data_IF_083340942368
#
_entry.id   IF_083340942368
#
_cell.length_a   1.000
_cell.length_b   1.000
_cell.length_c   1.000
_cell.angle_alpha   90.00
_cell.angle_beta   90.00
_cell.angle_gamma   90.00
#
_symmetry.space_group_name_H-M   'P 1'
#
loop_
_entity.id
_entity.type
_entity.pdbx_description
1 polymer ?
#
# COMPACT_ATOMS: atom_id res chain seq x y z
N UNK A 1 -42.73 -51.14 -14.26
CA UNK A 1 -42.24 -50.26 -14.20
C UNK A 1 -41.95 -49.34 -13.19
N UNK A 2 -40.90 -49.19 -12.58
CA UNK A 2 -40.30 -48.43 -11.08
C UNK A 2 -39.62 -47.40 -11.92
N UNK A 3 -40.33 -46.38 -11.81
CA UNK A 3 -39.31 -45.18 -11.41
C UNK A 3 -38.71 -44.78 -10.24
N UNK A 4 -37.22 -44.50 -11.01
CA UNK A 4 -35.81 -44.14 -10.29
C UNK A 4 -35.99 -42.56 -10.46
N UNK A 5 -36.36 -41.66 -9.29
CA UNK A 5 -36.05 -40.24 -9.44
C UNK A 5 -35.18 -39.65 -8.59
N UNK A 6 -33.85 -39.92 -9.66
CA UNK A 6 -32.95 -38.63 -8.32
C UNK A 6 -32.73 -37.55 -8.36
N UNK A 7 -33.22 -36.87 -6.69
CA UNK A 7 -32.66 -35.94 -6.59
C UNK A 7 -31.45 -35.75 -6.83
N UNK A 8 -31.00 -34.52 -7.53
CA UNK A 8 -30.16 -33.72 -7.67
C UNK A 8 -30.10 -32.62 -6.88
N UNK A 9 -29.55 -32.74 -5.51
CA UNK A 9 -29.16 -31.59 -4.39
C UNK A 9 -27.86 -30.67 -5.29
N UNK A 10 -28.30 -29.37 -5.68
CA UNK A 10 -27.58 -28.41 -5.70
C UNK A 10 -26.99 -27.71 -4.80
N UNK A 11 -25.90 -27.78 -4.27
CA UNK A 11 -25.07 -27.52 -3.17
C UNK A 11 -24.39 -26.15 -4.04
N UNK A 12 -25.29 -24.94 -3.65
CA UNK A 12 -24.76 -23.53 -3.75
C UNK A 12 -23.09 -23.36 -2.84
N UNK A 13 -22.26 -23.17 -3.70
CA UNK A 13 -21.15 -22.91 -3.02
C UNK A 13 -21.22 -21.33 -2.72
N UNK A 14 -21.51 -20.92 -1.94
CA UNK A 14 -21.24 -19.21 -1.39
C UNK A 14 -19.70 -18.73 -1.01
N UNK A 15 -19.60 -18.58 -2.48
CA UNK A 15 -18.25 -17.64 -2.04
C UNK A 15 -17.99 -16.51 -1.66
N UNK A 16 -17.65 -16.46 -0.41
CA UNK A 16 -17.04 -15.43 0.09
C UNK A 16 -16.44 -14.31 -0.57
N UNK A 17 -17.27 -13.32 -0.51
CA UNK A 17 -16.14 -12.24 -1.23
C UNK A 17 -15.98 -11.33 0.07
N UNK A 18 -14.25 -11.33 0.07
CA UNK A 18 -13.61 -10.36 0.50
C UNK A 18 -13.71 -9.09 0.49
N UNK A 19 -13.66 -8.48 1.37
CA UNK A 19 -13.64 -6.89 2.06
C UNK A 19 -12.68 -6.17 1.76
N UNK A 20 -12.31 -5.15 0.82
CA UNK A 20 -11.03 -4.11 0.89
C UNK A 20 -11.42 -3.62 2.10
N UNK A 21 -10.37 -3.56 2.68
CA UNK A 21 -9.52 -3.21 3.97
C UNK A 21 -9.01 -1.88 3.70
N UNK A 22 -9.32 -0.79 4.92
CA UNK A 22 -8.44 0.35 5.12
C UNK A 22 -7.63 -0.47 5.95
N UNK A 23 -5.67 -0.03 5.27
CA UNK A 23 -4.75 -0.13 5.81
C UNK A 23 -3.79 0.50 6.22
N UNK A 24 -3.98 1.28 7.45
CA UNK A 24 -3.04 2.16 8.17
C UNK A 24 -1.28 1.90 7.97
N UNK A 25 -0.86 2.23 7.97
CA UNK A 25 0.56 2.25 8.21
C UNK A 25 1.39 3.62 9.41
N UNK A 26 1.38 3.46 10.29
CA UNK A 26 2.34 4.18 11.08
C UNK A 26 3.63 4.30 10.71
N UNK A 27 4.48 5.50 11.02
CA UNK A 27 5.53 5.44 10.60
C UNK A 27 6.40 6.45 11.99
N UNK A 28 5.71 6.54 12.91
CA UNK A 28 5.79 7.22 14.40
C UNK A 28 6.77 6.45 14.90
N UNK A 29 7.23 7.04 16.07
CA UNK A 29 8.00 6.29 17.25
C UNK A 29 9.26 4.99 17.01
N UNK A 30 9.87 5.22 15.00
CA UNK A 30 10.71 4.38 15.17
C UNK A 30 12.07 4.91 16.10
N UNK A 31 13.29 4.19 16.62
CA UNK A 31 14.60 4.00 16.49
C UNK A 31 15.85 4.69 15.18
N UNK A 32 16.51 5.59 15.75
CA UNK A 32 17.20 5.91 14.63
C UNK A 32 17.65 4.83 14.22
N UNK A 33 16.73 4.77 12.52
CA UNK A 33 17.44 3.46 11.76
C UNK A 33 17.27 3.76 10.60
N UNK A 34 18.69 4.02 9.78
CA UNK A 34 18.72 4.83 8.24
C UNK A 34 18.83 3.21 7.54
N UNK A 35 18.24 3.58 6.41
CA UNK A 35 17.79 1.90 5.55
C UNK A 35 17.59 2.55 4.13
N UNK A 36 18.17 1.47 3.43
CA UNK A 36 17.31 1.52 1.96
C UNK A 36 17.32 0.04 1.08
N UNK A 37 15.61 -0.29 0.97
CA UNK A 37 15.02 0.14 1.61
C UNK A 37 14.34 -0.42 3.22
N UNK A 38 13.76 0.70 3.20
CA UNK A 38 12.80 0.04 4.75
C UNK A 38 11.78 -0.54 4.25
N UNK A 39 11.51 -1.79 5.42
CA UNK A 39 10.38 -2.61 4.64
C UNK A 39 9.46 -2.75 5.85
N UNK A 40 7.92 -2.81 5.55
CA UNK A 40 6.97 -3.05 6.51
C UNK A 40 5.87 -3.72 5.99
N UNK A 41 4.85 -4.04 6.94
CA UNK A 41 4.47 -5.16 6.71
C UNK A 41 2.79 -5.01 7.28
N UNK A 42 2.24 -4.61 6.75
CA UNK A 42 0.74 -4.27 8.18
C UNK A 42 -0.91 -5.16 7.12
N UNK A 43 -1.40 -5.97 7.64
CA UNK A 43 -2.24 -6.58 7.79
C UNK A 43 -2.34 -7.57 6.12
N UNK A 44 -1.16 -7.93 5.96
CA UNK A 44 -0.93 -8.97 4.85
C UNK A 44 -0.18 -8.00 3.57
N UNK A 45 -0.49 -6.76 3.35
CA UNK A 45 0.28 -5.64 2.51
C UNK A 45 1.64 -5.41 3.47
N UNK A 46 2.84 -5.89 2.04
CA UNK A 46 3.58 -5.65 2.17
C UNK A 46 4.20 -4.04 1.58
N UNK A 47 4.71 -3.40 2.12
CA UNK A 47 5.63 -1.87 1.75
C UNK A 47 7.02 -1.59 1.85
N UNK A 48 8.15 -1.65 0.99
CA UNK A 48 9.19 -0.81 0.87
C UNK A 48 9.20 0.52 0.15
N UNK A 49 9.84 1.10 1.55
CA UNK A 49 10.17 2.30 0.88
C UNK A 49 11.64 3.09 0.90
N UNK A 50 11.94 3.32 -0.36
CA UNK A 50 13.32 3.78 -0.56
C UNK A 50 13.75 5.37 -0.55
N UNK A 51 14.71 5.98 -0.60
CA UNK A 51 14.91 7.45 -1.29
C UNK A 51 15.71 7.31 -2.71
N UNK A 52 15.82 8.85 -2.81
CA UNK A 52 16.90 8.90 -3.84
C UNK A 52 17.93 7.94 -3.69
N UNK A 53 18.32 7.29 -5.55
CA UNK A 53 19.34 6.23 -5.56
C UNK A 53 20.44 6.66 -4.70
N UNK A 54 21.36 5.84 -3.63
CA UNK A 54 22.31 6.12 -3.15
C UNK A 54 22.00 6.39 -1.77
N UNK A 55 20.86 7.12 -1.22
CA UNK A 55 19.99 8.29 -0.16
C UNK A 55 19.02 7.22 0.70
N UNK A 56 19.83 7.25 1.80
CA UNK A 56 19.05 6.26 2.94
C UNK A 56 17.63 6.77 3.51
N UNK A 57 16.65 6.12 3.70
CA UNK A 57 15.39 6.64 4.56
C UNK A 57 15.81 6.44 5.86
N UNK A 58 15.12 7.92 6.25
CA UNK A 58 14.71 8.21 8.14
C UNK A 58 13.73 7.63 8.54
N UNK A 59 13.71 7.19 9.64
CA UNK A 59 12.50 6.48 10.14
C UNK A 59 11.94 7.07 11.91
N UNK A 60 13.14 8.32 12.49
CA UNK A 60 13.00 8.76 13.98
C UNK A 60 11.95 9.43 14.07
N UNK A 61 11.68 10.58 13.34
CA UNK A 61 10.30 11.60 13.54
C UNK A 61 9.15 11.13 12.47
N UNK A 62 9.36 9.93 12.06
CA UNK A 62 8.24 9.58 10.73
C UNK A 62 9.40 9.51 9.69
N UNK A 63 9.00 9.30 8.10
CA UNK A 63 10.00 9.18 6.61
C UNK A 63 10.32 10.26 6.40
N UNK A 64 11.64 10.36 6.29
CA UNK A 64 12.43 11.63 5.81
C UNK A 64 13.19 10.57 5.11
N UNK A 65 14.46 11.58 4.79
CA UNK A 65 15.15 11.20 4.03
C UNK A 65 16.63 11.73 4.33
N UNK A 66 17.81 10.97 3.99
CA UNK A 66 19.31 11.32 4.53
C UNK A 66 19.87 11.86 3.11
N UNK A 67 19.58 12.99 2.75
CA UNK A 67 20.18 13.66 1.53
C UNK A 67 21.52 13.58 1.42
N UNK A 68 22.49 13.79 2.34
CA UNK A 68 23.83 14.09 2.29
C UNK A 68 24.08 13.95 3.83
N UNK A 69 25.62 13.94 3.93
CA UNK A 69 26.59 14.19 5.04
C UNK A 69 26.33 15.26 6.17
N UNK A 70 25.83 16.37 5.71
CA UNK A 70 25.50 17.58 5.97
C UNK A 70 24.03 17.70 6.64
N UNK A 71 23.02 17.29 5.74
CA UNK A 71 22.12 16.91 6.18
C UNK A 71 21.80 16.60 7.63
N UNK A 72 20.75 17.59 8.74
CA UNK A 72 20.58 17.51 10.12
C UNK A 72 19.25 17.16 10.29
N UNK A 73 18.61 17.77 9.37
CA UNK A 73 16.68 17.76 9.23
C UNK A 73 16.63 15.95 8.99
N UNK A 74 16.90 15.47 8.33
CA UNK A 74 16.20 14.22 7.77
C UNK A 74 15.09 14.09 7.38
N UNK A 75 14.37 15.27 6.95
CA UNK A 75 13.13 15.83 6.18
C UNK A 75 13.24 15.56 5.05
N UNK A 76 12.06 14.86 4.25
CA UNK A 76 12.26 15.40 2.85
C UNK A 76 11.85 16.60 2.15
N UNK A 77 12.96 17.37 1.79
CA UNK A 77 13.06 18.75 1.65
C UNK A 77 13.21 19.28 0.33
N UNK A 78 13.70 20.20 0.20
CA UNK A 78 14.19 20.57 -0.84
C UNK A 78 15.48 21.68 -1.10
N UNK A 79 15.96 21.20 -0.04
CA UNK A 79 17.66 21.60 0.10
C UNK A 79 18.91 20.48 -0.39
N UNK A 80 19.18 20.60 -1.64
CA UNK A 80 20.11 20.00 -2.05
C UNK A 80 19.57 19.61 -3.75
N UNK A 81 19.70 17.98 -3.63
CA UNK A 81 19.15 17.17 -4.51
C UNK A 81 17.69 16.93 -4.14
N UNK A 82 16.86 17.40 -4.86
CA UNK A 82 15.53 17.46 -4.58
C UNK A 82 14.85 15.86 -4.15
N UNK A 83 14.95 16.18 -2.70
CA UNK A 83 14.18 14.49 -2.50
C UNK A 83 13.06 14.19 -2.14
N UNK A 84 13.61 12.49 -2.74
CA UNK A 84 11.62 11.77 -3.15
C UNK A 84 12.30 10.56 -2.29
N UNK A 85 10.55 10.30 -1.21
CA UNK A 85 10.45 9.21 -0.76
C UNK A 85 9.83 8.68 -1.75
N UNK A 86 10.41 7.27 -2.19
CA UNK A 86 9.71 6.12 -3.36
C UNK A 86 8.72 5.20 -2.47
N UNK A 87 7.40 5.04 -2.65
CA UNK A 87 6.67 4.31 -1.62
C UNK A 87 6.35 3.05 -2.55
N UNK A 88 6.68 1.55 -2.54
CA UNK A 88 6.40 0.24 -3.49
C UNK A 88 5.38 -0.58 -2.66
N UNK A 89 4.31 -0.93 -3.21
CA UNK A 89 3.40 -1.49 -2.36
C UNK A 89 3.80 -3.27 -3.25
N UNK A 90 3.54 -4.28 -2.59
CA UNK A 90 3.37 -5.42 -3.18
C UNK A 90 2.36 -5.69 -3.89
N UNK A 91 1.47 -4.78 -4.16
CA UNK A 91 0.51 -5.08 -4.71
C UNK A 91 -0.69 -3.76 -5.10
N UNK A 92 -1.11 -3.51 -6.13
CA UNK A 92 -1.93 -2.28 -6.25
C UNK A 92 -3.18 -1.67 -4.95
N UNK A 93 -3.12 -0.13 -5.02
CA UNK A 93 -3.64 0.32 -3.61
C UNK A 93 -4.13 1.54 -4.10
N UNK A 94 -5.34 1.84 -3.44
CA UNK A 94 -5.61 3.13 -3.60
C UNK A 94 -5.26 3.82 -2.59
N UNK A 95 -4.50 5.22 -2.61
CA UNK A 95 -4.03 6.34 -1.88
C UNK A 95 -5.29 6.63 -0.94
N UNK A 96 -5.40 6.88 0.00
CA UNK A 96 -6.42 7.44 0.85
C UNK A 96 -5.91 9.23 1.48
N UNK A 97 -5.00 8.53 2.36
CA UNK A 97 -4.53 10.03 2.65
C UNK A 97 -2.82 9.75 3.11
N UNK A 98 -2.66 10.86 3.33
CA UNK A 98 -1.11 10.59 4.09
C UNK A 98 -1.12 11.54 5.57
N UNK A 99 -0.62 11.46 6.25
CA UNK A 99 -0.10 12.09 7.39
C UNK A 99 1.35 12.95 7.68
N UNK A 100 1.75 13.95 7.06
CA UNK A 100 2.66 14.84 7.61
C UNK A 100 3.12 15.02 8.97
N UNK A 101 4.24 15.18 9.21
CA UNK A 101 5.33 15.57 10.56
C UNK A 101 6.00 16.81 10.21
N UNK A 102 6.50 17.41 11.31
CA UNK A 102 7.25 18.67 11.06
C UNK A 102 7.32 19.81 10.10
N UNK A 103 5.73 19.64 9.91
CA UNK A 103 5.10 20.44 8.81
C UNK A 103 5.29 22.27 9.32
N UNK A 104 5.85 23.46 9.02
CA UNK A 104 5.70 24.40 9.00
C UNK A 104 4.63 25.16 8.19
N UNK A 105 4.63 26.31 8.04
CA UNK A 105 3.61 27.84 7.56
C UNK A 105 2.92 27.79 5.98
N UNK A 106 3.87 26.92 5.42
CA UNK A 106 3.51 26.97 3.76
C UNK A 106 4.23 26.14 3.17
N UNK A 107 4.51 24.71 3.81
CA UNK A 107 4.85 23.74 3.15
C UNK A 107 4.53 22.72 2.51
N UNK A 108 5.48 23.05 0.95
CA UNK A 108 4.47 21.89 -0.06
C UNK A 108 4.64 20.93 -0.20
N UNK A 109 3.82 20.12 -0.39
CA UNK A 109 4.44 18.32 -1.26
C UNK A 109 3.74 18.41 -2.63
N UNK A 110 5.06 17.79 -3.29
CA UNK A 110 4.54 17.06 -4.42
C UNK A 110 4.57 15.42 -4.67
N UNK A 111 3.52 14.81 -5.16
CA UNK A 111 3.02 13.36 -5.11
C UNK A 111 3.09 12.90 -6.72
N UNK A 112 4.08 11.80 -7.15
CA UNK A 112 4.03 11.43 -8.45
C UNK A 112 3.18 9.99 -8.44
N UNK A 113 2.51 10.17 -9.29
CA UNK A 113 1.82 8.64 -9.74
C UNK A 113 1.48 8.45 -10.51
N UNK A 114 1.93 7.31 -11.62
CA UNK A 114 1.75 6.96 -13.08
C UNK A 114 1.95 7.84 -13.85
N UNK A 115 2.91 8.63 -13.53
CA UNK A 115 3.48 10.37 -14.89
C UNK A 115 2.63 11.43 -14.32
N UNK A 116 1.70 11.36 -13.44
CA UNK A 116 0.92 12.22 -12.59
C UNK A 116 1.76 13.05 -12.05
N UNK A 117 1.79 14.14 -11.75
CA UNK A 117 2.23 15.29 -10.51
C UNK A 117 0.98 16.00 -9.83
N UNK A 118 1.18 16.01 -8.94
CA UNK A 118 -0.28 16.55 -7.94
C UNK A 118 0.85 17.58 -6.58
N UNK A 119 0.97 19.09 -6.67
CA UNK A 119 1.89 19.63 -5.89
C UNK A 119 0.56 20.36 -4.95
N UNK A 120 0.90 20.80 -3.65
CA UNK A 120 -0.25 20.93 -2.75
C UNK A 120 0.27 21.33 -1.49
N UNK A 121 -0.36 22.36 -1.16
CA UNK A 121 -0.15 23.05 0.34
C UNK A 121 -0.30 21.52 1.31
N UNK A 122 0.33 21.59 2.47
CA UNK A 122 0.13 20.66 3.31
C UNK A 122 -0.88 21.65 4.56
N UNK A 123 -1.99 20.79 4.10
CA UNK A 123 -3.56 21.20 4.99
C UNK A 123 -2.96 21.79 6.89
N UNK A 124 -3.51 22.52 7.00
CA UNK A 124 -3.39 22.69 8.87
C UNK A 124 -3.98 21.51 9.38
N UNK A 125 -3.60 20.59 10.37
CA UNK A 125 -3.82 19.43 10.51
C UNK A 125 -2.90 18.47 10.19
N UNK A 126 -2.21 18.31 9.08
CA UNK A 126 -1.46 17.97 8.79
C UNK A 126 -1.64 16.42 7.71
N UNK A 127 -2.99 16.47 7.73
CA UNK A 127 -3.58 15.34 7.17
C UNK A 127 -3.81 15.52 5.77
N UNK A 128 -3.57 15.26 4.40
CA UNK A 128 -4.18 15.04 3.30
C UNK A 128 -4.37 14.29 2.41
N UNK A 129 -6.08 14.52 2.06
CA UNK A 129 -7.11 13.30 1.79
C UNK A 129 -7.16 13.49 0.65
N UNK A 130 -6.72 11.84 -0.16
CA UNK A 130 -6.42 11.77 -1.74
C UNK A 130 -7.79 11.23 -2.24
N UNK A 131 -9.02 11.08 -1.60
CA UNK A 131 -10.44 10.46 -2.09
C UNK A 131 -11.36 10.77 -2.98
N UNK A 132 -10.52 11.63 -3.28
CA UNK A 132 -11.18 12.67 -4.50
C UNK A 132 -10.75 12.25 -5.58
N UNK A 133 -8.83 11.90 -5.82
CA UNK A 133 -8.42 11.99 -6.64
C UNK A 133 -8.18 10.31 -7.48
N UNK A 134 -8.77 9.36 -6.60
CA UNK A 134 -8.54 8.03 -7.28
C UNK A 134 -7.29 7.43 -7.55
N UNK A 135 -6.00 7.90 -6.78
CA UNK A 135 -4.81 7.48 -6.68
C UNK A 135 -4.77 5.91 -7.02
N UNK A 136 -4.64 5.06 -7.38
CA UNK A 136 -4.51 3.65 -7.89
C UNK A 136 -3.03 3.25 -8.33
N UNK A 137 -2.33 2.48 -7.80
CA UNK A 137 -0.68 2.34 -7.92
C UNK A 137 -0.18 1.30 -7.23
N UNK A 138 0.84 1.06 -7.82
CA UNK A 138 1.91 0.01 -7.35
C UNK A 138 2.41 0.69 -6.26
N UNK A 139 3.07 2.32 -7.27
CA UNK A 139 4.08 2.78 -6.42
C UNK A 139 3.85 4.62 -6.13
N UNK A 140 3.92 5.47 -5.53
CA UNK A 140 3.48 6.51 -4.85
C UNK A 140 5.31 7.23 -4.73
N UNK A 141 5.46 8.45 -5.24
CA UNK A 141 6.55 9.34 -5.09
C UNK A 141 6.11 10.31 -4.37
N UNK A 142 6.81 10.58 -2.82
CA UNK A 142 6.47 12.14 -2.35
C UNK A 142 7.35 12.97 -2.51
N UNK A 143 7.67 14.22 -3.07
CA UNK A 143 8.97 14.80 -2.82
C UNK A 143 8.52 16.62 -2.68
N UNK A 144 9.44 17.13 -2.99
CA UNK A 144 9.08 18.66 -2.96
C UNK A 144 9.30 19.19 -4.13
N UNK A 145 9.09 21.00 -3.94
CA UNK A 145 9.77 21.69 -5.28
C UNK A 145 9.84 22.58 -4.67
N UNK A 146 9.31 23.42 -3.55
CA UNK A 146 10.66 24.45 -3.25
C UNK A 146 11.14 24.20 -2.00
N UNK A 147 12.51 25.38 -2.02
CA UNK A 147 13.54 25.42 -0.89
C UNK A 147 13.04 25.57 0.21
N UNK A 148 12.33 26.18 0.43
CA UNK A 148 11.40 26.11 2.02
C UNK A 148 10.29 25.05 2.45
N UNK A 149 10.32 24.09 1.43
CA UNK A 149 8.97 23.10 1.97
C UNK A 149 9.99 22.16 2.61
N UNK A 150 9.38 21.80 3.71
CA UNK A 150 10.41 20.61 4.78
C UNK A 150 9.31 19.76 5.26
N UNK A 151 9.31 17.97 5.21
CA UNK A 151 8.19 17.30 5.74
C UNK A 151 8.82 16.10 6.46
N UNK A 152 8.27 15.36 7.36
CA UNK A 152 8.67 14.27 6.94
C UNK A 152 7.20 13.18 6.74
N UNK A 153 6.95 12.10 6.76
CA UNK A 153 5.59 11.18 6.32
C UNK A 153 5.31 10.41 7.36
N UNK A 154 4.71 10.41 8.28
CA UNK A 154 4.00 10.38 9.76
C UNK A 154 3.38 8.76 9.64
N UNK A 155 2.02 9.04 8.56
CA UNK A 155 1.43 7.83 8.50
C UNK A 155 0.73 7.90 6.88
N UNK A 156 0.29 6.56 6.46
CA UNK A 156 -0.40 6.32 5.14
C UNK A 156 -1.75 5.71 5.54
N UNK A 157 -2.84 6.12 5.03
CA UNK A 157 -3.53 5.05 5.05
C UNK A 157 -3.92 4.52 3.22
N UNK A 158 -4.28 3.14 2.71
CA UNK A 158 -4.40 2.89 1.75
C UNK A 158 -5.76 1.57 1.82
N UNK A 159 -6.37 1.52 0.34
CA UNK A 159 -6.88 0.46 0.49
C UNK A 159 -6.67 -0.07 -0.29
N UNK A 160 -6.64 -1.88 -0.19
CA UNK A 160 -6.38 -2.93 -1.45
C UNK A 160 -7.50 -2.98 -2.04
N UNK A 161 -7.02 -3.19 -3.11
CA UNK A 161 -8.46 -3.45 -4.19
C UNK A 161 -8.70 -5.45 -4.17
N UNK A 162 -9.98 -5.75 -3.16
CA UNK A 162 -9.82 -6.93 -3.77
C UNK A 162 -9.90 -7.84 -5.20
N UNK A 163 -9.32 -8.74 -4.97
CA UNK A 163 -8.56 -9.92 -6.21
C UNK A 163 -9.81 -10.76 -5.92
N UNK A 164 -11.04 -10.99 -6.21
CA UNK A 164 -11.81 -12.27 -5.97
C UNK A 164 -10.71 -13.26 -5.89
N UNK A 165 -10.30 -13.92 -4.68
CA UNK A 165 -9.55 -15.23 -4.70
C UNK A 165 -9.57 -15.90 -6.46
N UNK A 166 -8.47 -16.41 -6.91
CA UNK A 166 -8.93 -16.69 -8.11
C UNK A 166 -10.00 -17.86 -8.42
N UNK A 167 -10.91 -17.66 -8.79
CA UNK A 167 -12.24 -19.31 -8.86
C UNK A 167 -11.13 -20.72 -9.14
N UNK A 168 -10.13 -20.60 -9.77
CA UNK A 168 -9.55 -21.81 -9.97
C UNK A 168 -9.11 -22.23 -8.43
N UNK A 169 -8.64 -21.94 -7.52
CA UNK A 169 -9.07 -22.58 -5.94
C UNK A 169 -9.69 -23.36 -5.77
N UNK A 170 -11.53 -22.98 -5.69
CA UNK A 170 -12.46 -22.99 -5.18
C UNK A 170 -12.85 -24.11 -6.73
N UNK A 171 -12.67 -23.99 -8.16
CA UNK A 171 -12.80 -25.67 -9.15
C UNK A 171 -11.60 -26.23 -8.80
N UNK A 172 -10.56 -25.93 -8.22
CA UNK A 172 -9.47 -27.35 -7.94
C UNK A 172 -9.91 -27.85 -6.66
N UNK A 173 -10.37 -27.14 -6.07
CA UNK A 173 -11.01 -28.10 -5.30
C UNK A 173 -12.46 -28.79 -5.25
N UNK A 174 -13.25 -28.52 -6.00
CA UNK A 174 -14.54 -28.77 -6.45
C UNK A 174 -14.04 -29.89 -7.38
N UNK A 175 -13.06 -30.08 -8.48
CA UNK A 175 -12.66 -31.07 -9.71
C UNK A 175 -11.82 -31.95 -8.81
N UNK A 176 -11.11 -31.92 -7.25
CA UNK A 176 -10.45 -32.72 -6.81
C UNK A 176 -11.68 -33.21 -5.99
N UNK A 177 -12.49 -32.82 -5.28
CA UNK A 177 -13.35 -33.14 -4.73
C UNK A 177 -14.46 -33.95 -5.76
N UNK A 178 -14.93 -34.20 -6.51
CA UNK A 178 -15.42 -34.60 -7.57
C UNK A 178 -14.68 -35.49 -8.01
N UNK A 179 -13.37 -36.04 -8.30
CA UNK A 179 -12.56 -36.91 -8.93
C UNK A 179 -12.72 -38.03 -7.49
N UNK A 180 -12.29 -37.54 -6.35
CA UNK A 180 -12.32 -38.57 -5.03
C UNK A 180 -13.68 -39.39 -5.06
N UNK A 181 -14.67 -38.89 -5.44
CA UNK A 181 -16.42 -39.27 -5.37
C UNK A 181 -16.12 -40.29 -6.77
N UNK A 182 -15.75 -39.73 -7.75
CA UNK A 182 -15.75 -40.75 -8.89
C UNK A 182 -14.90 -42.39 -8.47
N UNK A 183 -13.80 -41.82 -7.46
CA UNK A 183 -12.80 -43.09 -7.64
C UNK A 183 -13.20 -44.13 -6.18
N UNK A 184 -14.24 -43.32 -5.56
CA UNK A 184 -15.27 -44.56 -4.61
C UNK A 184 -15.98 -45.62 -5.73
N UNK A 185 -16.88 -44.95 -6.63
CA UNK A 185 -17.74 -44.95 -7.54
C UNK A 185 -17.22 -46.44 -8.28
N UNK A 186 -15.87 -46.77 -8.48
CA UNK A 186 -15.73 -47.58 -9.61
C UNK A 186 -14.45 -48.79 -8.50
N UNK A 187 -14.52 -48.72 -6.62
CA UNK A 187 -14.42 -49.57 -6.37
C UNK A 187 -15.35 -50.43 -5.62
N UNK A 188 -16.60 -49.62 -6.05
CA UNK A 188 -18.25 -51.02 -5.47
C UNK A 188 -18.58 -51.22 -6.59
#
# INVERSE_FOLDING_TARGET
>A
MIKKLMCACALSAVSSVASAAIISFDFTGGSNAFGDPLLFSQDGLDLSVSGNPGVAVDRDSGLGVLSSLFDTSYQVDGFGPDDTLSMVFGESVTLLSVLFGAVGANDDFTLAVNGTLLSRDIPNGNLFDFSSFNFFSTSFDFSVAGFNDDYYISGINVRTVDVPEPGTLALLGLGLAGLGVARRRQKA
#
